data_IF_749441077949
#
_entry.id   IF_749441077949
#
_cell.length_a   1.000
_cell.length_b   1.000
_cell.length_c   1.000
_cell.angle_alpha   90.00
_cell.angle_beta   90.00
_cell.angle_gamma   90.00
#
_symmetry.space_group_name_H-M   'P 1'
#
loop_
_entity.id
_entity.type
_entity.pdbx_description
1 polymer ?
#
# COMPACT_ATOMS: atom_id res chain seq x y z
N UNK A 1 -2.62 19.48 26.36
CA UNK A 1 -3.30 18.63 25.89
C UNK A 1 -3.37 18.32 24.44
N UNK A 2 -3.38 19.32 23.47
CA UNK A 2 -2.93 19.87 22.24
C UNK A 2 -1.58 18.90 21.97
N UNK A 3 -0.69 19.93 22.44
CA UNK A 3 0.48 18.84 22.58
C UNK A 3 0.70 17.57 22.58
N UNK A 4 0.05 17.01 23.57
CA UNK A 4 -0.03 15.12 23.38
C UNK A 4 -0.55 14.62 22.67
N UNK A 5 -1.70 15.53 22.31
CA UNK A 5 -2.83 14.86 21.03
C UNK A 5 -1.91 14.39 20.05
N UNK A 6 -1.25 15.68 19.35
CA UNK A 6 -0.13 15.79 18.24
C UNK A 6 0.73 15.35 18.39
N UNK A 7 1.51 15.36 19.29
CA UNK A 7 2.89 13.83 19.92
C UNK A 7 1.84 12.42 18.96
N UNK A 8 0.99 11.98 19.60
CA UNK A 8 0.65 10.65 19.80
C UNK A 8 0.05 10.70 18.34
N UNK A 9 -0.82 11.61 17.62
CA UNK A 9 -0.78 11.67 16.27
C UNK A 9 0.27 11.54 15.20
N UNK A 10 1.36 12.12 15.23
CA UNK A 10 2.96 12.13 15.02
C UNK A 10 2.86 10.82 14.87
N UNK A 11 3.31 10.02 16.31
CA UNK A 11 3.82 8.78 16.43
C UNK A 11 3.17 7.64 15.87
N UNK A 12 1.67 7.76 15.48
CA UNK A 12 0.63 6.84 14.67
C UNK A 12 0.70 7.07 13.13
N UNK A 13 1.18 8.39 12.99
CA UNK A 13 1.41 8.57 11.38
C UNK A 13 2.79 7.59 10.77
N UNK A 14 3.71 8.27 11.88
CA UNK A 14 4.53 7.53 11.06
C UNK A 14 4.97 6.01 11.55
N UNK A 15 4.11 5.48 12.35
CA UNK A 15 4.00 3.99 12.27
C UNK A 15 3.48 3.20 11.34
N UNK A 16 2.28 4.02 10.67
CA UNK A 16 1.67 4.04 9.58
C UNK A 16 2.23 4.09 8.49
N UNK A 17 3.14 5.12 8.21
CA UNK A 17 3.52 5.47 7.32
C UNK A 17 4.88 4.26 6.67
N UNK A 18 5.49 3.69 7.82
CA UNK A 18 6.60 2.75 7.88
C UNK A 18 5.72 1.20 7.62
N UNK A 19 4.49 0.88 7.97
CA UNK A 19 3.82 -0.05 7.60
C UNK A 19 3.43 -0.25 6.17
N UNK A 20 2.83 1.10 5.93
CA UNK A 20 2.49 1.10 4.53
C UNK A 20 3.79 0.91 3.32
N UNK A 21 5.05 1.45 3.43
CA UNK A 21 6.01 0.97 2.88
C UNK A 21 6.76 -0.31 2.98
N UNK A 22 6.57 -0.70 4.08
CA UNK A 22 7.16 -2.21 4.07
C UNK A 22 6.20 -3.21 3.48
N UNK A 23 4.85 -3.16 3.59
CA UNK A 23 3.82 -4.34 2.54
C UNK A 23 4.44 -4.34 1.34
N UNK A 24 4.66 -3.93 0.40
CA UNK A 24 5.03 -3.78 -0.78
C UNK A 24 6.40 -4.01 -1.03
N UNK A 25 7.24 -3.39 -0.19
CA UNK A 25 8.21 -4.57 -0.20
C UNK A 25 8.47 -5.74 0.28
N UNK A 26 8.26 -5.92 1.33
CA UNK A 26 8.22 -7.71 1.60
C UNK A 26 7.37 -8.62 0.29
N UNK A 27 6.60 -8.19 0.07
CA UNK A 27 5.45 -8.45 -1.30
C UNK A 27 6.63 -8.19 -2.46
N UNK A 28 7.37 -7.88 -3.02
CA UNK A 28 8.53 -7.95 -3.91
C UNK A 28 9.35 -8.75 -3.73
N UNK A 29 9.60 -8.60 -2.55
CA UNK A 29 11.07 -9.89 -2.02
C UNK A 29 10.52 -11.02 -2.24
N UNK A 30 9.01 -11.94 -2.09
CA UNK A 30 8.50 -12.49 -2.23
C UNK A 30 8.82 -13.46 -3.37
N UNK A 31 7.55 -12.10 -4.20
CA UNK A 31 7.21 -12.87 -5.79
C UNK A 31 8.53 -13.08 -6.46
N UNK A 32 9.52 -12.24 -6.05
CA UNK A 32 10.86 -11.79 -7.04
C UNK A 32 11.34 -13.17 -6.79
N UNK A 33 11.48 -14.05 -5.39
CA UNK A 33 12.18 -14.71 -5.38
C UNK A 33 11.37 -16.54 -5.80
N UNK A 34 10.33 -16.14 -5.67
CA UNK A 34 8.94 -17.44 -5.91
C UNK A 34 9.88 -17.35 -7.76
N UNK A 35 9.88 -16.16 -8.42
CA UNK A 35 10.23 -16.12 -9.69
C UNK A 35 11.31 -17.14 -10.10
N UNK A 36 12.47 -17.67 -9.09
CA UNK A 36 13.45 -18.12 -9.42
C UNK A 36 12.64 -19.58 -9.75
N UNK A 37 11.81 -20.28 -9.18
CA UNK A 37 11.35 -21.52 -9.65
C UNK A 37 10.51 -21.54 -11.24
N UNK A 38 10.36 -20.81 -11.82
CA UNK A 38 10.13 -20.80 -13.13
C UNK A 38 8.00 -20.86 -13.21
N UNK A 39 7.72 -21.02 -14.84
CA UNK A 39 6.47 -20.56 -14.37
C UNK A 39 5.83 -22.39 -14.30
N UNK A 40 6.06 -22.64 -13.25
CA UNK A 40 5.32 -24.03 -13.22
C UNK A 40 4.39 -23.67 -11.87
N UNK A 41 3.46 -24.34 -11.68
CA UNK A 41 2.63 -24.69 -10.48
C UNK A 41 2.82 -26.04 -9.45
N UNK A 42 3.38 -25.10 -8.19
CA UNK A 42 3.45 -26.20 -6.95
C UNK A 42 2.71 -25.69 -6.19
N UNK A 43 1.44 -26.57 -6.11
CA UNK A 43 0.23 -26.28 -5.63
C UNK A 43 0.26 -25.73 -4.04
N UNK A 44 0.42 -26.80 -3.71
CA UNK A 44 0.78 -26.53 -1.79
C UNK A 44 1.74 -25.26 -1.53
N UNK A 45 2.51 -25.32 -2.55
CA UNK A 45 3.89 -24.05 -2.10
C UNK A 45 3.13 -22.89 -2.60
N UNK A 46 2.50 -22.94 -3.83
CA UNK A 46 1.98 -21.33 -4.31
C UNK A 46 0.57 -21.09 -3.74
N UNK A 47 0.00 -22.11 -3.20
CA UNK A 47 -1.24 -21.89 -2.46
C UNK A 47 -0.81 -20.72 -0.22
N UNK A 48 0.53 -21.54 0.05
CA UNK A 48 0.63 -20.86 0.96
C UNK A 48 0.83 -19.20 0.71
N UNK A 49 1.36 -19.55 -0.64
CA UNK A 49 1.92 -17.74 -1.07
C UNK A 49 1.27 -16.97 -0.95
N UNK A 50 -0.06 -17.53 -1.82
CA UNK A 50 -0.99 -16.91 -2.38
C UNK A 50 -1.75 -16.29 -1.04
N UNK A 51 -2.10 -17.20 -0.50
CA UNK A 51 -2.54 -16.89 0.92
C UNK A 51 -2.32 -15.88 1.60
N UNK A 52 -0.98 -15.76 1.83
CA UNK A 52 0.24 -14.52 2.37
C UNK A 52 0.02 -13.67 1.55
N UNK A 53 -0.14 -13.37 0.21
CA UNK A 53 0.15 -12.75 -0.80
C UNK A 53 -1.37 -11.79 -0.65
N UNK A 54 -2.55 -12.24 -0.62
CA UNK A 54 -3.44 -12.14 -0.48
C UNK A 54 -4.02 -10.94 0.61
N UNK A 55 -3.28 -11.27 1.97
CA UNK A 55 -3.73 -10.30 3.46
C UNK A 55 -2.67 -9.03 2.86
N UNK A 56 -1.84 -9.30 2.35
CA UNK A 56 -0.89 -7.50 2.08
C UNK A 56 -2.08 -6.45 1.65
N UNK A 57 -2.50 -6.64 0.51
CA UNK A 57 -3.18 -5.67 -0.23
C UNK A 57 -4.68 -4.71 1.32
N UNK A 58 -4.39 -5.83 1.77
CA UNK A 58 -5.77 -5.68 2.57
C UNK A 58 -5.45 -5.00 3.91
N UNK A 59 -3.95 -5.24 4.39
CA UNK A 59 -3.17 -4.18 5.49
C UNK A 59 -2.78 -3.20 4.75
N UNK A 60 -2.22 -2.93 3.41
CA UNK A 60 -2.12 -1.81 2.54
C UNK A 60 -3.53 -0.29 2.92
N UNK A 61 -4.43 -1.23 2.03
CA UNK A 61 -5.21 -0.23 2.62
C UNK A 61 -6.00 0.24 3.78
N UNK A 62 -5.74 -0.73 4.82
CA UNK A 62 -5.90 -0.05 5.70
C UNK A 62 -5.18 0.95 6.28
N UNK A 63 -3.82 0.91 6.24
CA UNK A 63 -2.58 1.48 7.04
C UNK A 63 -2.63 3.19 5.87
N UNK A 64 -3.17 2.66 4.21
CA UNK A 64 -3.30 4.03 3.64
C UNK A 64 -4.56 4.81 4.17
N UNK A 65 -5.33 4.41 4.83
CA UNK A 65 -6.61 4.77 5.41
C UNK A 65 -6.12 5.49 6.46
N UNK A 66 -5.47 4.87 7.49
CA UNK A 66 -4.60 5.47 8.91
C UNK A 66 -4.30 6.51 8.31
N UNK A 67 -3.15 6.98 7.07
CA UNK A 67 -2.21 7.55 6.94
C UNK A 67 -3.27 9.16 6.57
N UNK A 68 -4.04 8.68 5.98
CA UNK A 68 -5.08 10.09 5.40
C UNK A 68 -6.15 10.85 6.35
N UNK A 69 -6.67 9.56 7.34
CA UNK A 69 -7.09 10.24 8.88
C UNK A 69 -6.58 10.85 9.61
N UNK A 70 -5.00 10.30 10.03
CA UNK A 70 -3.78 10.98 10.72
C UNK A 70 -3.18 12.22 10.12
N UNK A 71 -3.38 12.22 8.89
CA UNK A 71 -2.85 13.13 8.28
C UNK A 71 -3.82 14.61 8.03
N UNK A 72 -5.23 14.52 7.88
CA UNK A 72 -5.73 15.15 8.32
C UNK A 72 -6.43 15.60 9.49
N UNK A 73 -5.82 14.87 10.60
CA UNK A 73 -5.65 15.06 12.02
C UNK A 73 -5.21 16.36 12.40
N UNK A 74 -3.89 16.11 12.04
CA UNK A 74 -2.66 17.21 12.10
C UNK A 74 -3.53 18.75 12.46
N UNK A 75 -3.74 19.65 10.79
CA UNK A 75 -4.44 20.83 11.00
C UNK A 75 -6.18 20.57 12.32
N UNK A 76 -6.98 19.79 11.97
CA UNK A 76 -7.94 19.11 12.57
C UNK A 76 -7.57 19.46 13.98
N UNK A 77 -6.79 18.93 14.90
CA UNK A 77 -6.38 19.09 16.44
C UNK A 77 -5.87 20.84 16.59
N UNK A 78 -5.11 21.68 15.60
CA UNK A 78 -4.97 22.67 15.90
C UNK A 78 -6.29 23.65 15.82
N UNK A 79 -6.93 23.29 14.90
CA UNK A 79 -8.55 24.22 14.44
C UNK A 79 -9.01 23.91 15.88
N UNK A 80 -9.25 22.71 16.65
CA UNK A 80 -9.79 22.52 17.63
C UNK A 80 -9.27 23.14 18.99
N UNK A 81 -8.30 23.32 19.25
CA UNK A 81 -7.38 23.83 20.21
C UNK A 81 -7.48 25.53 20.10
N UNK A 82 -7.04 26.07 18.87
CA UNK A 82 -7.08 27.74 18.48
C UNK A 82 -8.23 28.08 17.78
N UNK A 83 -9.29 27.53 17.40
CA UNK A 83 -10.45 28.11 16.14
C UNK A 83 -10.15 28.66 14.89
N UNK A 84 -8.68 28.66 14.80
CA UNK A 84 -8.55 29.09 13.60
C UNK A 84 -7.65 28.09 12.72
N UNK A 85 -7.22 28.38 11.34
CA UNK A 85 -6.38 27.74 11.01
C UNK A 85 -4.98 27.40 11.00
N UNK A 86 -3.89 26.48 10.96
CA UNK A 86 -2.86 27.18 10.80
C UNK A 86 -2.00 28.15 10.09
N UNK A 87 -1.77 29.08 10.08
CA UNK A 87 -1.34 29.78 9.07
C UNK A 87 0.52 29.29 8.50
N UNK A 88 0.45 28.99 7.51
CA UNK A 88 1.44 28.52 6.73
C UNK A 88 1.89 29.12 5.49
N UNK A 89 3.76 29.52 5.33
CA UNK A 89 3.61 29.56 4.14
C UNK A 89 3.22 29.00 2.98
N UNK A 90 3.16 29.81 1.91
CA UNK A 90 2.54 29.39 0.41
C UNK A 90 2.96 27.59 0.08
N UNK A 91 4.44 27.81 0.18
CA UNK A 91 5.03 26.60 -0.12
C UNK A 91 5.12 25.05 0.66
N UNK A 92 4.75 25.33 1.96
CA UNK A 92 4.46 24.18 2.63
C UNK A 92 2.94 24.00 2.71
N UNK A 93 1.96 24.62 1.83
CA UNK A 93 0.49 24.63 1.40
C UNK A 93 1.09 23.11 0.07
N UNK A 94 1.61 24.16 -0.77
CA UNK A 94 2.27 23.24 -2.17
C UNK A 94 2.71 21.49 -1.82
N UNK A 95 3.71 22.12 -0.68
CA UNK A 95 4.26 20.75 -0.18
C UNK A 95 3.28 19.66 0.52
N UNK A 96 2.34 20.16 1.43
CA UNK A 96 0.57 19.45 1.92
C UNK A 96 0.58 18.74 0.45
N UNK A 97 -0.36 19.54 -0.31
CA UNK A 97 -1.22 19.53 -1.10
C UNK A 97 -0.58 18.02 -2.49
N UNK A 98 0.88 18.56 -2.66
CA UNK A 98 1.57 17.12 -3.75
C UNK A 98 1.67 15.90 -2.67
N UNK A 99 2.03 16.10 -1.41
CA UNK A 99 2.21 14.68 -0.52
C UNK A 99 0.41 14.24 -0.56
N UNK A 100 -0.45 15.22 -0.23
CA UNK A 100 -1.54 14.56 -0.29
C UNK A 100 -2.17 13.85 -1.89
N UNK A 101 -2.13 14.35 -2.92
CA UNK A 101 -1.87 13.79 -4.36
C UNK A 101 -1.70 12.63 -4.51
N UNK A 102 -0.31 12.48 -4.16
CA UNK A 102 0.16 11.58 -4.31
C UNK A 102 0.18 10.01 -2.88
N UNK A 103 -0.83 10.13 -1.77
CA UNK A 103 -1.25 9.37 -1.33
C UNK A 103 -2.81 9.46 -1.90
N UNK A 104 -3.39 9.82 -2.09
CA UNK A 104 -4.99 9.57 -2.74
C UNK A 104 -4.53 8.80 -4.37
N UNK A 105 -3.40 9.29 -5.04
CA UNK A 105 -2.99 8.03 -6.06
C UNK A 105 -2.79 6.54 -5.53
N UNK A 106 -2.03 6.31 -4.32
CA UNK A 106 -1.58 5.43 -3.79
C UNK A 106 -3.07 4.70 -3.44
N UNK A 107 -3.28 5.40 -2.64
CA UNK A 107 -4.52 4.88 -2.47
C UNK A 107 -5.67 4.34 -3.20
N UNK A 108 -5.88 4.80 -4.66
CA UNK A 108 -6.53 3.84 -5.91
C UNK A 108 -5.80 2.97 -5.95
N UNK A 109 -4.27 2.78 -6.44
CA UNK A 109 -3.77 1.61 -7.10
C UNK A 109 -3.82 0.60 -5.73
N UNK A 110 -3.68 0.68 -4.69
CA UNK A 110 -3.97 -0.36 -3.35
C UNK A 110 -5.55 -0.74 -3.81
N UNK A 111 -6.22 -0.04 -3.80
CA UNK A 111 -7.40 0.08 -4.27
C UNK A 111 -8.03 -1.39 -4.98
N UNK A 112 -7.51 -0.98 -5.76
CA UNK A 112 -7.43 -1.83 -7.41
C UNK A 112 -6.97 -3.48 -6.88
N UNK A 113 -5.63 -2.91 -6.31
CA UNK A 113 -5.07 -4.57 -6.38
C UNK A 113 -5.49 -5.01 -5.22
N UNK A 114 -6.51 -4.63 -4.37
CA UNK A 114 -7.24 -5.00 -3.55
C UNK A 114 -8.30 -6.03 -3.80
N UNK A 115 -9.43 -4.79 -4.75
CA UNK A 115 -10.80 -5.01 -5.08
C UNK A 115 -10.78 -6.11 -6.43
N UNK A 116 -10.07 -5.64 -7.30
CA UNK A 116 -9.83 -6.41 -8.41
C UNK A 116 -8.55 -7.40 -8.57
N UNK A 117 -7.25 -7.06 -8.75
CA UNK A 117 -6.33 -7.73 -8.38
C UNK A 117 -6.47 -9.18 -7.91
N UNK A 118 -5.93 -8.72 -6.84
CA UNK A 118 -5.96 -10.31 -5.67
C UNK A 118 -7.85 -10.66 -6.13
N UNK A 119 -8.40 -10.18 -5.96
CA UNK A 119 -9.86 -11.24 -6.15
C UNK A 119 -9.85 -12.41 -7.15
N UNK A 120 -9.37 -11.91 -9.04
CA UNK A 120 -9.49 -12.42 -9.89
C UNK A 120 -7.79 -13.27 -9.76
N UNK A 121 -7.08 -13.11 -9.05
CA UNK A 121 -6.00 -14.05 -8.84
C UNK A 121 -6.52 -15.70 -7.72
N UNK A 122 -7.14 -14.67 -6.73
CA UNK A 122 -7.62 -15.91 -5.55
C UNK A 122 -9.06 -16.59 -6.51
N UNK A 123 -10.00 -16.24 -7.41
CA UNK A 123 -10.99 -16.66 -7.95
C UNK A 123 -10.37 -17.33 -9.05
N UNK A 124 -9.55 -17.30 -9.57
CA UNK A 124 -8.57 -18.72 -10.61
C UNK A 124 -8.27 -19.53 -10.03
N UNK A 125 -7.12 -19.02 -8.65
CA UNK A 125 -6.28 -20.02 -8.30
C UNK A 125 -7.44 -21.36 -7.64
N UNK A 126 -8.56 -20.68 -6.98
CA UNK A 126 -9.41 -21.97 -6.47
C UNK A 126 -10.36 -22.56 -6.99
N UNK A 127 -9.87 -22.49 -8.61
CA UNK A 127 -9.99 -23.66 -9.32
C UNK A 127 -8.94 -24.59 -9.68
N UNK A 128 -7.76 -24.36 -9.52
CA UNK A 128 -6.80 -25.22 -9.39
C UNK A 128 -6.91 -26.19 -8.48
N UNK A 129 -6.42 -27.76 -9.32
CA UNK A 129 -6.54 -28.88 -8.02
C UNK A 129 -5.37 -29.28 -8.00
N UNK A 130 -4.35 -29.92 -7.14
CA UNK A 130 -3.42 -30.42 -6.78
C UNK A 130 -2.83 -31.59 -7.64
N UNK A 131 -4.22 -32.46 -8.22
CA UNK A 131 -4.21 -33.72 -9.04
C UNK A 131 -4.85 -33.26 -10.70
N UNK A 132 -4.59 -31.92 -11.07
CA UNK A 132 -5.28 -31.86 -12.46
C UNK A 132 -4.30 -30.91 -12.92
N UNK A 133 -3.84 -30.46 -13.96
CA UNK A 133 -3.32 -29.76 -14.66
C UNK A 133 -4.48 -28.85 -15.39
N UNK A 134 -4.31 -27.52 -14.77
CA UNK A 134 -4.98 -26.84 -15.44
C UNK A 134 -5.10 -25.69 -16.45
N UNK A 135 -6.10 -25.81 -17.22
CA UNK A 135 -6.52 -25.40 -18.66
C UNK A 135 -5.24 -24.42 -18.74
N UNK A 136 -4.60 -24.48 -20.24
CA UNK A 136 -3.61 -23.46 -20.49
C UNK A 136 -3.74 -22.03 -20.58
N UNK A 137 -5.06 -21.71 -20.93
CA UNK A 137 -5.50 -20.29 -20.83
C UNK A 137 -5.86 -19.55 -19.77
N UNK A 138 -6.11 -20.42 -19.00
CA UNK A 138 -6.55 -19.82 -17.27
C UNK A 138 -5.04 -20.03 -16.37
N UNK A 139 -3.87 -20.90 -16.63
CA UNK A 139 -2.54 -20.82 -16.67
C UNK A 139 -2.15 -19.78 -16.62
N UNK A 140 -2.29 -19.13 -17.99
CA UNK A 140 -1.48 -17.79 -18.74
C UNK A 140 -2.28 -16.78 -18.00
N UNK A 141 -3.76 -16.29 -17.80
CA UNK A 141 -4.20 -15.35 -17.31
C UNK A 141 -3.68 -15.56 -15.73
N UNK A 142 -3.63 -16.57 -15.23
CA UNK A 142 -3.04 -16.21 -13.65
C UNK A 142 -1.52 -15.97 -13.61
N UNK A 143 -0.96 -16.32 -14.33
CA UNK A 143 0.86 -15.77 -14.42
C UNK A 143 0.58 -13.88 -14.84
N UNK A 144 0.27 -13.86 -15.66
CA UNK A 144 -0.72 -12.12 -15.84
C UNK A 144 -1.38 -11.33 -14.92
N UNK A 145 -2.06 -11.73 -14.56
CA UNK A 145 -2.06 -11.54 -13.08
C UNK A 145 -1.39 -11.12 -12.12
N UNK A 146 -0.67 -12.29 -12.09
CA UNK A 146 0.88 -12.09 -10.97
C UNK A 146 1.77 -11.05 -11.36
N UNK A 147 1.86 -11.13 -12.55
CA UNK A 147 2.59 -10.03 -13.22
C UNK A 147 2.57 -8.72 -12.99
N UNK A 148 1.03 -8.64 -13.12
CA UNK A 148 0.34 -7.12 -12.94
C UNK A 148 0.43 -6.82 -11.14
N UNK A 149 0.36 -7.43 -10.30
CA UNK A 149 0.03 -7.54 -9.23
C UNK A 149 2.09 -7.04 -9.26
N UNK A 150 2.72 -7.68 -9.51
CA UNK A 150 4.04 -7.63 -9.38
C UNK A 150 4.22 -6.09 -9.58
N UNK A 151 3.92 -5.55 -10.74
CA UNK A 151 3.81 -3.88 -11.32
C UNK A 151 3.70 -3.09 -10.19
N UNK A 152 2.26 -3.50 -9.82
CA UNK A 152 1.34 -2.61 -9.18
C UNK A 152 1.95 -2.26 -7.77
N UNK A 153 2.56 -3.38 -7.48
CA UNK A 153 3.34 -3.70 -5.86
C UNK A 153 4.68 -2.50 -5.96
N UNK A 154 5.61 -3.02 -7.30
CA UNK A 154 6.57 -1.89 -7.51
C UNK A 154 6.18 -0.26 -7.29
N UNK A 155 5.12 0.12 -8.18
CA UNK A 155 4.66 1.56 -8.19
C UNK A 155 4.40 1.97 -7.27
N UNK A 156 3.58 1.14 -5.97
CA UNK A 156 3.26 1.40 -4.80
C UNK A 156 4.93 1.70 -4.22
N UNK A 157 5.47 1.01 -4.25
CA UNK A 157 6.84 1.13 -3.34
C UNK A 157 7.71 1.95 -3.55
N UNK A 158 7.84 2.81 -5.12
CA UNK A 158 8.10 3.57 -5.22
C UNK A 158 7.92 4.99 -4.99
N UNK A 159 6.37 4.88 -5.07
CA UNK A 159 5.41 6.26 -4.56
C UNK A 159 5.63 6.14 -3.14
N UNK A 160 5.58 5.02 -2.04
CA UNK A 160 5.68 5.20 -0.83
C UNK A 160 7.04 5.60 -0.54
N UNK A 161 8.36 5.44 -0.79
CA UNK A 161 9.65 6.12 -1.10
C UNK A 161 9.22 7.48 -1.36
N UNK A 162 8.79 8.17 -2.78
CA UNK A 162 9.02 9.80 -2.95
C UNK A 162 7.65 10.11 -2.04
N UNK A 163 7.02 9.70 -1.19
CA UNK A 163 6.41 10.02 0.02
C UNK A 163 6.96 10.59 1.16
N UNK A 164 8.26 9.69 1.32
CA UNK A 164 8.77 9.28 2.99
C UNK A 164 10.58 10.51 2.13
N UNK A 165 10.78 10.61 1.07
CA UNK A 165 11.82 11.52 0.49
C UNK A 165 11.54 13.62 0.50
N UNK A 166 9.83 13.12 0.28
CA UNK A 166 9.29 14.53 0.46
C UNK A 166 9.29 15.23 2.21
N UNK A 167 8.38 14.23 2.72
CA UNK A 167 8.20 14.04 4.13
C UNK A 167 9.39 15.15 5.39
N UNK A 168 10.68 14.94 5.18
CA UNK A 168 11.67 15.77 5.59
C UNK A 168 11.42 17.25 5.21
N UNK A 169 11.27 17.54 4.35
CA UNK A 169 11.12 18.77 3.81
C UNK A 169 10.28 19.61 4.32
N UNK A 170 8.93 18.95 4.50
CA UNK A 170 7.81 19.62 5.83
C UNK A 170 8.20 19.68 7.26
N UNK A 171 9.46 19.43 7.51
CA UNK A 171 9.72 19.40 8.99
C UNK A 171 11.22 20.58 9.56
N UNK A 172 11.16 21.28 8.02
CA UNK A 172 12.31 22.13 7.95
C UNK A 172 11.66 24.23 7.35
N UNK A 173 10.48 23.89 7.21
CA UNK A 173 9.40 24.82 7.02
C UNK A 173 8.22 24.88 7.60
#
# INVERSE_FOLDING_TARGET
MEEFLYTVNLAIHNLLLVACAAAPFYQLRMVSKRATFGKRIIYEYDKSIEDLLSVQPKLCFWFIVGLIASGFAFPLIYYAFHGEWQHRSAFVYAALAVKTILVFIGFGIVSYGMFVIDRQIQGLFRQFSPDAQPPQDQLDRFFALRAKRKKFCTVCLYLAAAILVVTPILRFW
#
